data_IF_354583602039
#
_entry.id   IF_354583602039
#
_cell.length_a   1.000
_cell.length_b   1.000
_cell.length_c   1.000
_cell.angle_alpha   90.00
_cell.angle_beta   90.00
_cell.angle_gamma   90.00
#
_symmetry.space_group_name_H-M   'P 1'
#
loop_
_entity.id
_entity.type
_entity.pdbx_description
1 polymer ?
#
# COMPACT_ATOMS: atom_id res chain seq x y z
N UNK A 1 -12.13 20.27 -25.69
CA UNK A 1 -12.01 19.42 -24.75
C UNK A 1 -11.31 18.08 -24.99
N UNK A 2 -10.55 17.49 -24.23
CA UNK A 2 -10.27 16.07 -24.93
C UNK A 2 -11.11 15.10 -24.89
N UNK A 3 -11.24 14.04 -25.78
CA UNK A 3 -12.24 13.18 -25.89
C UNK A 3 -12.49 12.72 -24.41
N UNK A 4 -11.00 11.93 -23.63
CA UNK A 4 -11.42 11.55 -22.76
C UNK A 4 -11.89 12.10 -21.49
N UNK A 5 -11.90 13.75 -21.53
CA UNK A 5 -12.12 14.39 -20.67
C UNK A 5 -13.87 14.43 -20.66
N UNK A 6 -14.27 14.69 -22.05
CA UNK A 6 -15.61 14.43 -22.41
C UNK A 6 -16.31 13.05 -22.12
N UNK A 7 -15.76 12.00 -22.20
CA UNK A 7 -16.37 10.72 -21.68
C UNK A 7 -15.87 10.84 -19.96
N UNK A 8 -14.98 10.92 -19.09
CA UNK A 8 -15.28 11.60 -17.78
C UNK A 8 -16.02 12.01 -17.29
N UNK A 9 -16.37 12.90 -18.17
CA UNK A 9 -17.30 13.47 -17.81
C UNK A 9 -18.86 13.53 -17.77
N UNK A 10 -19.06 12.77 -19.06
CA UNK A 10 -20.21 11.75 -18.84
C UNK A 10 -20.65 10.68 -17.69
N UNK A 11 -19.52 10.10 -17.77
CA UNK A 11 -19.88 9.25 -16.43
C UNK A 11 -19.95 9.84 -14.57
N UNK A 12 -19.17 11.05 -14.94
CA UNK A 12 -19.37 11.82 -13.44
C UNK A 12 -21.20 12.04 -13.87
N UNK A 13 -22.05 12.46 -14.55
CA UNK A 13 -23.21 12.68 -14.65
C UNK A 13 -24.10 10.96 -14.97
N UNK A 14 -23.82 10.30 -15.30
CA UNK A 14 -24.68 9.02 -15.17
C UNK A 14 -24.43 8.00 -13.71
N UNK A 15 -23.13 8.25 -13.08
CA UNK A 15 -22.72 7.81 -11.97
C UNK A 15 -24.05 8.95 -10.99
N UNK A 16 -24.49 10.30 -10.85
CA UNK A 16 -25.53 10.95 -10.39
C UNK A 16 -26.84 10.46 -10.40
N UNK A 17 -27.19 9.91 -11.80
CA UNK A 17 -28.11 9.04 -12.25
C UNK A 17 -28.14 7.74 -11.09
N UNK A 18 -27.07 7.03 -11.58
CA UNK A 18 -27.58 5.83 -10.69
C UNK A 18 -27.54 5.89 -9.13
N UNK A 19 -27.05 6.74 -8.41
CA UNK A 19 -26.81 6.75 -7.38
C UNK A 19 -28.55 7.83 -6.95
N UNK A 20 -28.62 8.68 -7.70
CA UNK A 20 -30.61 8.92 -7.32
C UNK A 20 -31.56 7.54 -7.75
N UNK A 21 -31.05 6.78 -8.70
CA UNK A 21 -32.03 5.31 -8.71
C UNK A 21 -32.07 4.54 -7.41
N UNK A 22 -30.66 4.61 -7.19
CA UNK A 22 -30.45 3.91 -5.86
C UNK A 22 -31.29 4.42 -4.73
N UNK A 23 -31.15 5.32 -4.54
CA UNK A 23 -31.75 5.90 -2.91
C UNK A 23 -33.05 5.56 -3.24
N UNK A 24 -33.45 6.05 -4.53
CA UNK A 24 -35.11 6.29 -4.52
C UNK A 24 -35.48 4.67 -5.17
N UNK A 25 -34.94 3.92 -5.16
CA UNK A 25 -35.35 2.28 -5.68
C UNK A 25 -35.23 1.53 -4.72
N UNK A 26 -34.16 1.25 -3.94
CA UNK A 26 -33.50 0.51 -2.89
C UNK A 26 -33.39 0.91 -1.24
N UNK A 27 -33.17 2.37 -1.36
CA UNK A 27 -33.52 3.21 0.15
C UNK A 27 -34.53 3.71 0.43
N UNK A 28 -35.46 3.61 -0.76
CA UNK A 28 -36.80 4.01 -0.38
C UNK A 28 -36.86 5.32 -0.06
N UNK A 29 -35.82 6.51 -0.42
CA UNK A 29 -35.89 7.66 -0.10
C UNK A 29 -37.12 8.29 -0.31
N UNK A 30 -38.26 8.13 -1.20
CA UNK A 30 -39.42 8.86 -1.63
C UNK A 30 -41.00 7.87 -1.30
N UNK A 31 -40.27 6.96 -0.50
CA UNK A 31 -41.62 6.15 0.33
C UNK A 31 -41.91 6.39 1.55
N UNK A 32 -40.64 6.45 2.80
CA UNK A 32 -40.80 6.50 3.99
C UNK A 32 -40.98 7.80 4.59
N UNK A 33 -40.69 8.81 3.66
CA UNK A 33 -40.90 9.77 4.69
C UNK A 33 -42.29 10.55 4.74
N UNK A 34 -43.37 10.16 5.30
CA UNK A 34 -44.43 10.70 5.31
C UNK A 34 -44.46 11.75 6.49
N UNK A 35 -43.31 12.26 6.84
CA UNK A 35 -42.71 13.46 7.89
C UNK A 35 -43.40 14.92 7.07
N UNK A 36 -44.26 15.78 7.97
CA UNK A 36 -44.74 16.76 7.42
C UNK A 36 -43.72 18.05 7.56
N UNK A 37 -42.72 18.09 8.67
CA UNK A 37 -41.55 18.73 9.02
C UNK A 37 -40.86 18.71 8.26
N UNK A 38 -40.06 19.70 7.57
CA UNK A 38 -38.79 20.20 6.96
C UNK A 38 -37.68 19.42 7.28
N UNK A 39 -37.64 19.79 8.75
CA UNK A 39 -36.27 18.74 8.83
C UNK A 39 -36.08 17.73 9.06
N UNK A 40 -37.38 17.06 9.34
CA UNK A 40 -37.57 15.55 9.41
C UNK A 40 -37.16 14.87 7.67
N UNK A 41 -37.98 15.55 7.05
CA UNK A 41 -37.32 15.24 5.69
C UNK A 41 -35.63 15.31 5.24
N UNK A 42 -35.30 16.24 5.95
CA UNK A 42 -33.61 16.54 5.59
C UNK A 42 -32.97 15.33 6.23
N UNK A 43 -32.97 15.07 7.77
CA UNK A 43 -32.38 14.52 8.19
C UNK A 43 -32.82 13.29 7.72
N UNK A 44 -34.13 12.63 7.06
CA UNK A 44 -34.24 11.36 6.25
C UNK A 44 -33.48 11.14 5.50
N UNK A 45 -33.09 12.24 4.09
CA UNK A 45 -32.68 12.35 3.20
C UNK A 45 -31.03 12.14 3.24
N UNK A 46 -30.46 12.92 4.38
CA UNK A 46 -29.03 12.55 5.04
C UNK A 46 -28.60 11.22 5.21
N UNK A 47 -29.36 10.57 5.98
CA UNK A 47 -29.44 8.74 6.74
C UNK A 47 -29.60 8.48 5.18
N UNK A 48 -30.50 8.32 4.24
CA UNK A 48 -30.21 7.59 2.96
C UNK A 48 -29.33 8.05 2.22
N UNK A 49 -28.68 9.34 1.92
CA UNK A 49 -27.64 9.34 1.50
C UNK A 49 -26.21 9.03 2.12
N UNK A 50 -25.95 8.90 3.43
CA UNK A 50 -25.05 8.21 4.25
C UNK A 50 -25.24 6.32 3.91
N UNK A 51 -26.11 6.18 3.92
CA UNK A 51 -26.47 4.65 3.63
C UNK A 51 -25.87 4.52 2.33
N UNK A 52 -26.24 4.99 1.12
CA UNK A 52 -25.18 4.98 0.08
C UNK A 52 -24.19 4.53 0.18
N UNK A 53 -23.89 5.85 0.53
CA UNK A 53 -21.58 6.07 0.56
C UNK A 53 -21.40 4.72 1.09
N UNK A 54 -21.81 4.17 2.51
CA UNK A 54 -21.49 3.17 3.22
C UNK A 54 -21.70 2.43 2.21
N UNK A 55 -22.55 1.58 1.75
CA UNK A 55 -22.94 0.38 1.07
C UNK A 55 -21.80 0.51 -0.49
N UNK A 56 -21.58 1.92 -0.86
CA UNK A 56 -20.97 2.23 -2.27
C UNK A 56 -18.97 1.79 -2.00
N UNK A 57 -18.72 2.39 -0.80
CA UNK A 57 -17.44 1.92 -0.49
C UNK A 57 -17.54 0.38 0.36
N UNK A 58 -18.39 -0.13 1.10
CA UNK A 58 -17.95 -1.69 1.15
C UNK A 58 -17.99 -2.26 -0.69
N UNK A 59 -19.02 -2.01 -1.23
CA UNK A 59 -18.84 -2.81 -2.87
C UNK A 59 -17.77 -2.15 -3.56
N UNK A 60 -16.78 -1.00 -3.49
CA UNK A 60 -15.65 -1.15 -4.35
C UNK A 60 -14.49 -1.76 -3.14
N UNK A 61 -14.33 -1.70 -2.01
CA UNK A 61 -13.23 -2.63 -1.06
C UNK A 61 -13.86 -4.35 -1.33
N UNK A 62 -14.99 -4.83 -1.96
CA UNK A 62 -15.14 -5.71 -2.31
C UNK A 62 -14.77 -6.30 -3.92
N UNK A 63 -14.75 -5.56 -4.11
CA UNK A 63 -14.83 -5.74 -6.05
C UNK A 63 -13.93 -5.11 -6.44
N UNK A 64 -13.21 -3.91 -6.33
CA UNK A 64 -11.73 -3.21 -7.12
C UNK A 64 -10.52 -3.86 -6.14
N UNK A 65 -9.96 -4.98 -7.03
CA UNK A 65 -8.65 -4.98 -6.59
C UNK A 65 -7.63 -4.23 -6.26
N UNK A 66 -7.80 -2.40 -6.68
CA UNK A 66 -7.00 -1.22 -6.42
C UNK A 66 -7.32 -1.16 -5.13
N UNK A 67 -8.31 -1.21 -4.45
CA UNK A 67 -8.77 -0.96 -3.24
C UNK A 67 -7.44 -1.51 -1.92
N UNK A 68 -6.77 -2.52 -2.45
CA UNK A 68 -5.84 -2.90 -1.75
C UNK A 68 -4.63 -1.97 -2.20
N UNK A 69 -4.76 -0.76 -2.70
CA UNK A 69 -3.11 -0.24 -3.07
C UNK A 69 -2.91 -0.15 -1.81
N UNK A 70 -3.16 0.57 -0.37
CA UNK A 70 -2.48 1.27 0.56
C UNK A 70 -2.21 -0.41 0.64
N UNK A 71 -3.00 -1.29 0.91
CA UNK A 71 -1.41 -2.75 1.54
C UNK A 71 -0.40 -3.01 0.53
N UNK A 72 -0.79 -2.93 -0.27
CA UNK A 72 0.38 -2.36 -1.83
C UNK A 72 1.62 -1.66 -1.38
N UNK A 73 1.32 -0.27 -0.75
CA UNK A 73 2.31 0.66 -0.40
C UNK A 73 2.76 0.09 1.03
N UNK A 74 2.11 -0.55 1.75
CA UNK A 74 2.62 -0.92 3.27
C UNK A 74 3.62 -2.06 2.71
N UNK A 75 3.59 -2.96 1.65
CA UNK A 75 4.32 -3.81 1.52
C UNK A 75 5.41 -4.08 0.70
N UNK A 76 5.40 -2.66 -0.16
CA UNK A 76 6.32 -2.11 -1.10
C UNK A 76 7.55 -1.31 -0.17
N UNK A 77 6.97 -0.17 1.02
CA UNK A 77 7.12 -0.15 2.21
C UNK A 77 8.21 -0.87 3.16
N UNK A 78 7.36 -1.71 3.40
CA UNK A 78 8.56 -2.58 4.22
C UNK A 78 9.48 -4.16 3.23
N UNK A 79 8.71 -3.92 2.27
CA UNK A 79 9.56 -4.55 1.16
C UNK A 79 11.33 -3.43 0.19
N UNK A 80 11.15 -2.33 1.10
CA UNK A 80 12.51 -1.04 0.27
C UNK A 80 13.70 -1.96 0.27
N UNK A 81 13.91 -1.39 -0.62
CA UNK A 81 15.38 -1.95 -1.31
C UNK A 81 16.53 -1.83 -0.16
N UNK A 82 17.25 -3.30 0.09
CA UNK A 82 18.29 -3.48 0.47
C UNK A 82 19.54 -2.58 0.24
N UNK A 83 19.80 -1.46 1.17
CA UNK A 83 20.58 -0.62 0.46
C UNK A 83 22.27 -1.63 0.46
N UNK A 84 22.66 -0.94 -0.63
CA UNK A 84 24.16 -1.66 -0.77
C UNK A 84 25.23 -1.71 0.13
N UNK A 85 25.58 -1.35 1.54
CA UNK A 85 25.92 -1.87 2.14
C UNK A 85 25.53 -3.07 2.97
N UNK A 86 24.09 -2.93 3.47
CA UNK A 86 23.35 -4.03 4.28
C UNK A 86 23.18 -5.39 3.38
N UNK A 87 22.98 -4.89 2.17
CA UNK A 87 23.17 -6.62 0.99
C UNK A 87 24.57 -7.27 0.94
N UNK A 88 25.79 -5.85 0.47
CA UNK A 88 27.24 -6.49 1.46
C UNK A 88 27.39 -7.17 2.50
N UNK A 89 26.88 -6.97 3.62
CA UNK A 89 27.29 -7.06 4.47
C UNK A 89 26.30 -8.82 4.90
N UNK A 90 25.02 -8.82 4.71
CA UNK A 90 24.50 -9.78 4.46
C UNK A 90 25.07 -11.21 3.42
N UNK A 91 25.68 -10.22 2.61
CA UNK A 91 26.43 -11.03 1.40
C UNK A 91 27.82 -11.98 2.40
N UNK A 92 28.48 -11.14 2.97
CA UNK A 92 29.48 -11.66 3.87
C UNK A 92 29.35 -12.59 4.87
N UNK A 93 27.66 -12.04 5.72
CA UNK A 93 27.32 -12.90 6.30
C UNK A 93 27.07 -14.34 6.51
N UNK A 94 26.53 -14.59 5.31
CA UNK A 94 26.12 -15.73 4.43
C UNK A 94 27.53 -16.81 3.97
N UNK A 95 28.32 -15.92 3.73
CA UNK A 95 29.52 -16.43 3.57
C UNK A 95 30.28 -17.18 4.54
N UNK A 96 30.21 -16.39 5.80
CA UNK A 96 30.63 -17.05 7.33
C UNK A 96 30.37 -17.99 7.73
N UNK A 97 29.08 -17.70 7.51
CA UNK A 97 27.85 -18.99 7.97
C UNK A 97 28.32 -20.24 7.37
N UNK A 98 28.38 -20.07 5.97
CA UNK A 98 28.84 -21.51 5.67
C UNK A 98 29.92 -21.92 5.73
N UNK A 99 30.99 -21.35 5.74
CA UNK A 99 32.15 -21.47 6.52
C UNK A 99 32.38 -22.05 7.31
N UNK A 100 31.58 -21.94 8.57
CA UNK A 100 31.50 -22.21 9.92
C UNK A 100 31.48 -23.42 9.88
N UNK A 101 29.90 -23.41 8.61
CA UNK A 101 29.15 -24.95 8.89
C UNK A 101 29.75 -25.77 8.38
N UNK A 102 30.66 -25.77 6.89
CA UNK A 102 31.22 -26.59 6.12
C UNK A 102 32.59 -26.82 5.97
N UNK A 103 33.14 -25.87 7.36
CA UNK A 103 34.82 -26.47 7.33
C UNK A 103 35.01 -26.70 8.97
N UNK A 104 34.47 -26.13 10.13
CA UNK A 104 34.88 -26.50 11.32
C UNK A 104 35.67 -25.59 11.68
N UNK A 105 35.75 -23.99 10.71
CA UNK A 105 36.79 -23.62 11.30
C UNK A 105 36.20 -22.54 12.80
N UNK A 106 37.67 -22.89 13.61
CA UNK A 106 37.10 -21.57 14.77
C UNK A 106 36.83 -20.03 14.54
N UNK A 107 36.38 -19.78 15.48
CA UNK A 107 35.72 -18.52 14.98
C UNK A 107 37.06 -17.57 15.46
N UNK A 108 38.42 -17.75 16.12
CA UNK A 108 39.58 -17.22 16.05
C UNK A 108 40.35 -16.74 14.76
N UNK A 109 40.28 -17.86 13.90
CA UNK A 109 40.55 -18.29 12.68
C UNK A 109 39.51 -17.27 11.24
N UNK A 110 38.32 -17.17 12.05
CA UNK A 110 37.54 -16.49 10.78
C UNK A 110 37.87 -14.97 11.22
N UNK A 111 37.80 -14.46 12.70
CA UNK A 111 38.38 -12.90 13.02
C UNK A 111 39.58 -12.68 11.91
N UNK A 112 40.59 -13.71 12.29
CA UNK A 112 42.13 -13.37 11.17
C UNK A 112 41.66 -13.01 9.97
N UNK A 113 40.77 -13.80 9.19
CA UNK A 113 40.83 -13.96 7.64
C UNK A 113 39.61 -12.74 7.26
N UNK A 114 38.90 -12.30 8.23
CA UNK A 114 37.58 -11.38 8.25
C UNK A 114 38.66 -10.07 7.73
N UNK A 115 39.52 -10.20 8.74
CA UNK A 115 40.58 -8.81 8.87
C UNK A 115 41.48 -8.87 7.33
N UNK A 116 41.76 -9.57 7.18
CA UNK A 116 42.82 -9.82 6.00
C UNK A 116 41.99 -9.88 4.72
N UNK A 117 40.69 -10.09 4.56
CA UNK A 117 39.94 -9.34 3.56
C UNK A 117 39.17 -8.21 3.58
N UNK A 118 39.08 -7.86 4.94
CA UNK A 118 39.00 -6.28 4.60
C UNK A 118 40.45 -5.36 4.17
N UNK A 119 41.31 -6.02 4.68
CA UNK A 119 42.47 -5.10 4.34
C UNK A 119 42.57 -5.28 2.71
N UNK A 120 42.22 -6.11 2.22
CA UNK A 120 42.49 -6.28 0.71
C UNK A 120 41.63 -5.43 -0.39
N UNK A 121 40.27 -5.53 0.28
CA UNK A 121 39.47 -4.67 -0.65
C UNK A 121 39.61 -3.03 -0.87
N UNK A 122 39.48 -2.47 -2.33
CA UNK A 122 39.74 -1.71 -2.61
C UNK A 122 39.06 -0.42 -1.78
N UNK A 123 40.12 0.79 -1.36
CA UNK A 123 39.86 1.61 -0.47
C UNK A 123 38.65 2.25 -1.00
N UNK A 124 38.39 2.53 -2.68
CA UNK A 124 36.97 3.03 -2.40
C UNK A 124 36.02 2.50 -2.21
N UNK A 125 36.14 1.32 -1.79
CA UNK A 125 35.20 0.83 -1.43
C UNK A 125 35.29 0.68 0.45
N UNK A 126 36.47 0.78 1.31
CA UNK A 126 36.79 0.95 2.44
C UNK A 126 35.70 2.50 2.84
N UNK A 127 36.39 3.55 1.72
CA UNK A 127 35.92 4.63 2.48
C UNK A 127 34.22 4.84 2.11
N UNK A 128 33.41 3.59 1.35
CA UNK A 128 31.71 3.61 1.22
C UNK A 128 31.36 2.25 2.58
N UNK A 129 32.39 1.81 3.32
CA UNK A 129 32.12 0.86 4.52
C UNK A 129 32.33 1.59 5.57
N UNK A 130 33.29 2.66 5.64
CA UNK A 130 32.96 3.50 6.90
C UNK A 130 32.48 4.91 6.74
N UNK A 131 31.83 5.42 6.02
CA UNK A 131 31.22 6.43 5.95
C UNK A 131 29.76 5.83 6.67
N UNK A 132 29.84 5.99 7.84
CA UNK A 132 28.51 6.23 8.72
C UNK A 132 27.96 7.59 9.08
#
# INVERSE_FOLDING_TARGET
MDENEIVRTYGKYWNIEVFFKFCKSYLHLSQECRLIFYDAMTAHTAIVFAGYMMLSLESRESNDERSLSELFLYFSDEMSDIRWIQAFQLLLQMFWELLADNLNIADDKIEILADAFIDIIPTLLKSKLQAT
#
